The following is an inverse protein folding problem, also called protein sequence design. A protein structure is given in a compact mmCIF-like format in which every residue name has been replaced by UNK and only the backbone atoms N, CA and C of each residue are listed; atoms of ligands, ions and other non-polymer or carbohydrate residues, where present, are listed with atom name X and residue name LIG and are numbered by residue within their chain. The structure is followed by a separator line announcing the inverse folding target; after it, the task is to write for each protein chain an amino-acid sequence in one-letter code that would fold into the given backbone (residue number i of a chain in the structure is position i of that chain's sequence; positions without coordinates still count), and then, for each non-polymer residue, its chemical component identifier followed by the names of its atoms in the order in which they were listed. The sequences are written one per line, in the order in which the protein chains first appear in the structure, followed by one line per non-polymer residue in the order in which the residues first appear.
data_IF_015998561623
#
_entry.id   IF_015998561623
#
_cell.length_a   1.000
_cell.length_b   1.000
_cell.length_c   1.000
_cell.angle_alpha   90.00
_cell.angle_beta   90.00
_cell.angle_gamma   90.00
#
_symmetry.space_group_name_H-M   'P 1'
#
loop_
_entity.id
_entity.type
_entity.pdbx_description
1 polymer ?
#
# COMPACT_ATOMS: atom_id res chain seq x y z
N UNK A 1 56.67 2.10 -4.17
CA UNK A 1 55.82 1.92 -5.39
C UNK A 1 54.81 0.84 -5.24
N UNK A 2 54.64 -0.27 -5.03
CA UNK A 2 53.89 -1.12 -4.63
C UNK A 2 52.58 -0.54 -3.91
N UNK A 3 52.68 -0.79 -2.64
CA UNK A 3 52.63 0.41 -1.78
C UNK A 3 51.68 1.59 -2.45
N UNK A 4 51.90 2.55 -2.95
CA UNK A 4 50.63 3.42 -3.43
C UNK A 4 49.69 2.66 -4.52
N UNK A 5 50.32 1.82 -5.51
CA UNK A 5 49.66 0.92 -6.65
C UNK A 5 48.30 0.06 -5.61
N UNK A 6 49.12 -0.45 -4.38
CA UNK A 6 47.65 -1.31 -3.65
C UNK A 6 46.69 -0.03 -2.42
N UNK A 7 46.91 0.92 -2.33
CA UNK A 7 46.19 1.97 -1.75
C UNK A 7 45.09 2.84 -2.48
N UNK A 8 45.59 2.85 -3.98
CA UNK A 8 44.66 2.97 -5.21
C UNK A 8 43.55 2.09 -5.37
N UNK A 9 43.98 0.86 -5.49
CA UNK A 9 42.95 -0.22 -5.69
C UNK A 9 41.80 -0.12 -4.32
N UNK A 10 42.50 -0.20 -3.47
CA UNK A 10 41.64 -0.61 -1.58
C UNK A 10 40.81 0.70 -2.17
N UNK A 11 41.37 1.86 -1.87
CA UNK A 11 40.46 2.94 -1.99
C UNK A 11 39.26 2.99 -3.22
N UNK A 12 39.46 2.58 -4.54
CA UNK A 12 38.66 2.26 -5.28
C UNK A 12 37.79 1.26 -5.31
N UNK A 13 38.16 0.09 -4.76
CA UNK A 13 36.93 -0.74 -4.40
C UNK A 13 36.54 -0.43 -3.20
N UNK A 14 36.54 0.28 -2.20
CA UNK A 14 35.57 0.84 -1.24
C UNK A 14 34.45 2.24 -1.62
N UNK A 15 34.94 2.73 -2.84
CA UNK A 15 34.11 3.62 -2.65
C UNK A 15 33.01 3.21 -3.83
N UNK A 16 33.51 2.13 -4.97
CA UNK A 16 32.43 1.32 -5.79
C UNK A 16 30.95 0.45 -4.55
N UNK A 17 31.92 0.10 -3.56
CA UNK A 17 31.29 -0.52 -2.38
C UNK A 17 30.24 0.25 -2.19
N UNK A 18 30.97 1.68 -1.47
CA UNK A 18 29.74 2.23 -1.07
C UNK A 18 28.36 2.91 -1.73
N UNK A 19 29.39 3.46 -2.62
CA UNK A 19 28.41 4.12 -3.86
C UNK A 19 26.82 2.87 -4.07
N UNK A 20 27.70 1.82 -4.32
CA UNK A 20 26.49 0.62 -4.56
C UNK A 20 25.54 0.33 -3.12
N UNK A 21 26.03 0.31 -2.24
CA UNK A 21 25.10 -0.10 -1.05
C UNK A 21 23.98 1.50 -0.69
N UNK A 22 24.87 2.21 -1.39
CA UNK A 22 23.54 3.94 -0.95
C UNK A 22 22.92 3.79 -2.21
N UNK A 23 22.92 3.37 -3.00
CA UNK A 23 21.53 3.13 -4.25
C UNK A 23 20.51 2.14 -3.57
N UNK A 24 21.29 0.69 -2.90
CA UNK A 24 20.50 0.19 -2.65
C UNK A 24 19.62 0.37 -1.42
N UNK A 25 20.45 1.22 -0.75
CA UNK A 25 19.49 2.05 0.65
C UNK A 25 18.31 3.14 0.31
N UNK A 26 18.93 4.03 -0.60
CA UNK A 26 18.08 4.41 -1.34
C UNK A 26 16.67 3.89 -1.92
N UNK A 27 16.49 2.90 -2.70
CA UNK A 27 15.79 2.20 -3.48
C UNK A 27 14.62 1.52 -2.75
N UNK A 28 15.95 0.82 -1.37
CA UNK A 28 15.19 0.06 0.40
C UNK A 28 14.08 1.47 0.35
N UNK A 29 14.57 2.71 0.81
CA UNK A 29 13.95 3.72 1.88
C UNK A 29 12.43 4.21 0.78
N UNK A 30 12.72 4.47 -0.81
CA UNK A 30 12.12 4.42 -1.63
C UNK A 30 10.47 3.40 -1.19
N UNK A 31 10.53 2.30 -1.74
CA UNK A 31 9.98 1.34 -1.22
C UNK A 31 9.35 1.01 0.16
N UNK A 32 10.06 1.19 0.75
CA UNK A 32 9.38 1.39 2.01
C UNK A 32 8.16 2.61 2.46
N UNK A 33 8.79 3.72 2.25
CA UNK A 33 8.10 4.70 2.30
C UNK A 33 6.24 4.52 1.31
N UNK A 34 6.66 3.96 0.25
CA UNK A 34 5.44 3.93 -1.09
C UNK A 34 4.88 2.46 -0.30
N UNK A 35 5.16 1.61 0.41
CA UNK A 35 4.29 0.81 1.33
C UNK A 35 3.40 1.06 2.41
N UNK A 36 4.36 2.14 3.53
CA UNK A 36 3.17 2.99 4.40
C UNK A 36 2.29 3.97 3.50
N UNK A 37 2.46 4.38 2.77
CA UNK A 37 1.54 5.27 1.98
C UNK A 37 0.14 4.08 1.30
N UNK A 38 0.76 2.76 1.01
CA UNK A 38 -0.47 2.14 0.71
C UNK A 38 -1.40 1.95 1.78
N UNK A 39 -0.56 1.19 2.73
CA UNK A 39 -1.54 0.95 4.32
C UNK A 39 -2.38 2.30 4.69
N UNK A 40 -1.34 2.73 4.36
CA UNK A 40 -2.62 4.42 4.77
C UNK A 40 -3.81 4.81 4.12
N UNK A 41 -3.56 4.74 2.51
CA UNK A 41 -4.46 4.97 1.65
C UNK A 41 -5.62 3.26 1.88
N UNK A 42 -5.33 2.00 2.09
CA UNK A 42 -6.32 0.91 2.62
C UNK A 42 -6.86 1.28 3.87
N UNK A 43 -6.04 1.95 4.99
CA UNK A 43 -7.12 2.74 6.26
C UNK A 43 -8.19 3.63 5.69
N UNK A 44 -7.61 4.63 4.74
CA UNK A 44 -8.47 5.56 4.55
C UNK A 44 -9.88 5.02 3.84
N UNK A 45 -9.49 3.65 2.65
CA UNK A 45 -10.76 3.36 2.30
C UNK A 45 -11.84 2.60 3.13
N UNK A 46 -11.00 1.77 4.19
CA UNK A 46 -11.75 1.18 5.30
C UNK A 46 -12.39 1.89 6.05
N UNK A 47 -12.04 3.35 6.54
CA UNK A 47 -12.82 4.48 7.35
C UNK A 47 -13.63 4.65 5.81
N UNK A 48 -13.97 5.19 5.45
CA UNK A 48 -15.11 5.37 3.98
C UNK A 48 -16.06 4.30 3.72
N UNK A 49 -15.85 3.34 3.60
CA UNK A 49 -16.48 2.21 3.91
C UNK A 49 -17.07 2.15 5.17
N UNK A 50 -16.74 2.09 6.35
CA UNK A 50 -17.79 2.48 7.84
C UNK A 50 -18.64 3.74 7.96
N UNK A 51 -18.30 4.63 7.16
CA UNK A 51 -19.13 5.63 7.17
C UNK A 51 -20.04 5.56 6.26
N UNK A 52 -20.15 4.87 4.74
CA UNK A 52 -21.28 4.31 4.15
C UNK A 52 -21.73 3.37 4.41
N UNK A 53 -21.11 2.30 5.59
CA UNK A 53 -22.36 1.45 5.53
C UNK A 53 -22.75 1.93 7.30
N UNK A 54 -22.92 3.11 7.90
CA UNK A 54 -22.70 3.48 9.44
C UNK A 54 -24.45 3.79 9.10
N UNK A 55 -25.09 3.87 7.94
CA UNK A 55 -26.67 4.44 7.59
C UNK A 55 -27.51 3.16 7.24
N UNK A 56 -26.96 2.18 6.55
CA UNK A 56 -27.13 1.19 5.66
C UNK A 56 -28.39 0.11 6.51
N UNK A 57 -29.29 0.01 5.89
CA UNK A 57 -30.52 -1.43 6.09
C UNK A 57 -29.80 -2.45 4.80
N UNK A 58 -30.05 -3.41 6.03
CA UNK A 58 -29.72 -4.86 5.81
C UNK A 58 -30.23 -5.25 4.10
N UNK A 59 -29.63 -5.69 3.37
CA UNK A 59 -30.12 -5.65 1.65
C UNK A 59 -30.57 -4.44 0.81
N UNK A 60 -29.99 -3.37 1.38
CA UNK A 60 -29.72 -1.89 0.62
C UNK A 60 -28.25 -1.94 -0.04
N UNK A 61 -27.95 -1.46 -1.24
CA UNK A 61 -26.96 -0.91 -1.91
C UNK A 61 -25.99 0.29 -0.96
N UNK A 62 -25.34 0.15 -0.92
CA UNK A 62 -23.97 1.08 -0.23
C UNK A 62 -22.95 1.48 -1.39
N UNK A 63 -22.74 2.76 -1.36
CA UNK A 63 -21.51 2.99 -2.07
C UNK A 63 -20.18 3.55 -1.36
N UNK A 64 -19.28 3.35 -1.91
CA UNK A 64 -17.98 3.74 -0.93
C UNK A 64 -16.91 4.62 -1.71
N UNK A 65 -17.47 6.05 -1.53
CA UNK A 65 -17.11 7.19 -2.73
C UNK A 65 -15.56 7.51 -2.14
N UNK A 66 -14.44 6.77 -2.80
CA UNK A 66 -13.06 6.88 -2.36
C UNK A 66 -11.92 7.61 -3.41
N UNK A 67 -11.31 8.32 -3.28
CA UNK A 67 -10.45 8.80 -4.47
C UNK A 67 -9.00 8.33 -3.85
N UNK A 68 -8.34 7.72 -4.60
CA UNK A 68 -6.95 7.73 -4.38
C UNK A 68 -6.02 8.87 -4.40
N UNK A 69 -4.76 9.04 -3.58
CA UNK A 69 -4.01 10.13 -3.98
C UNK A 69 -3.08 9.87 -5.17
N UNK A 70 -2.66 11.12 -5.73
CA UNK A 70 -1.86 10.76 -7.15
C UNK A 70 -0.69 9.85 -7.14
N UNK A 71 -0.78 8.99 -8.22
CA UNK A 71 -0.34 7.68 -8.22
C UNK A 71 -0.26 6.39 -7.57
N UNK A 72 -1.39 6.63 -6.99
CA UNK A 72 -2.08 4.75 -6.74
C UNK A 72 -2.99 4.68 -7.19
N UNK A 73 -3.82 3.26 -7.46
CA UNK A 73 -4.82 2.90 -7.91
C UNK A 73 -5.18 2.18 -6.45
N UNK A 74 -6.71 2.11 -6.29
CA UNK A 74 -7.65 1.24 -5.93
C UNK A 74 -8.77 0.67 -5.75
N UNK A 75 -8.38 -0.36 -6.15
CA UNK A 75 -10.10 -1.34 -6.84
C UNK A 75 -10.80 -1.88 -5.86
N UNK A 76 -11.86 -2.17 -5.23
CA UNK A 76 -12.67 -3.34 -4.49
C UNK A 76 -13.25 -3.91 -5.17
N UNK A 77 -13.29 -5.58 -4.62
CA UNK A 77 -14.34 -6.50 -5.01
C UNK A 77 -15.41 -6.97 -3.70
N UNK A 78 -16.73 -6.83 -4.18
CA UNK A 78 -17.47 -6.57 -4.64
C UNK A 78 -17.11 -4.99 -5.14
N UNK A 79 -17.10 -4.33 -6.39
CA UNK A 79 -17.58 -2.87 -6.42
C UNK A 79 -19.03 -2.28 -6.03
N UNK A 80 -19.88 -2.99 -6.22
CA UNK A 80 -21.39 -2.88 -6.02
C UNK A 80 -21.51 -3.85 -4.43
N UNK A 81 -21.85 -3.39 -2.93
CA UNK A 81 -21.89 -4.07 -2.15
C UNK A 81 -23.40 -3.58 -1.66
N UNK A 82 -23.92 -4.91 -0.93
CA UNK A 82 -25.31 -4.36 -0.31
C UNK A 82 -24.62 -4.60 0.97
N UNK A 83 -25.06 -4.50 1.80
CA UNK A 83 -25.09 -3.83 3.44
C UNK A 83 -25.66 -6.05 3.43
N UNK A 84 -24.52 -6.52 4.22
CA UNK A 84 -24.68 -7.21 4.64
C UNK A 84 -25.32 -7.82 6.24
N UNK A 85 -26.79 -8.08 6.91
CA UNK A 85 -26.79 -7.89 7.93
C UNK A 85 -26.03 -8.89 9.02
N UNK A 86 -25.96 -8.13 9.99
CA UNK A 86 -25.25 -8.31 11.48
C UNK A 86 -24.87 -10.00 11.42
N UNK A 87 -25.48 -10.94 11.32
CA UNK A 87 -25.63 -11.86 11.67
C UNK A 87 -24.68 -12.97 10.28
N UNK A 88 -24.76 -12.46 9.09
CA UNK A 88 -23.69 -12.87 8.23
C UNK A 88 -22.88 -11.90 7.68
N UNK A 89 -21.55 -11.25 8.05
CA UNK A 89 -20.97 -10.15 7.75
C UNK A 89 -20.06 -10.84 6.46
N UNK A 90 -19.75 -9.51 5.66
CA UNK A 90 -19.20 -9.60 4.32
C UNK A 90 -17.83 -9.54 4.23
N UNK A 91 -16.72 -10.17 3.55
CA UNK A 91 -15.75 -9.21 3.32
C UNK A 91 -15.63 -8.71 2.04
N UNK A 92 -15.29 -7.55 2.28
CA UNK A 92 -14.87 -6.58 0.81
C UNK A 92 -13.30 -7.10 0.69
N UNK A 93 -12.75 -7.28 -0.67
CA UNK A 93 -11.37 -7.11 -0.49
C UNK A 93 -10.88 -5.93 -1.54
N UNK A 94 -10.14 -5.26 -1.00
CA UNK A 94 -9.43 -4.37 -1.85
C UNK A 94 -7.91 -4.17 -1.79
N UNK A 95 -7.98 -3.98 -3.34
CA UNK A 95 -6.15 -3.98 -3.79
C UNK A 95 -5.94 -2.63 -3.82
N UNK A 96 -4.67 -2.18 -3.18
CA UNK A 96 -3.98 -1.13 -3.82
C UNK A 96 -2.85 -1.34 -4.59
N UNK A 97 -2.77 -0.42 -5.76
CA UNK A 97 -1.16 -0.80 -6.15
C UNK A 97 -0.64 0.83 -6.13
N UNK A 98 0.45 0.87 -5.97
CA UNK A 98 1.44 2.04 -5.75
C UNK A 98 2.38 2.14 -7.38
N UNK A 99 3.05 3.51 -7.24
CA UNK A 99 3.75 3.84 -8.38
C UNK A 99 4.97 3.12 -8.40
N UNK A 100 5.03 2.27 -7.89
CA UNK A 100 6.81 1.42 -8.48
C UNK A 100 5.80 -0.08 -8.45
N UNK A 101 4.63 -0.08 -8.72
CA UNK A 101 3.97 -1.56 -9.07
C UNK A 101 3.82 -2.56 -7.83
N UNK A 102 3.93 -1.95 -6.37
CA UNK A 102 3.79 -2.57 -5.38
C UNK A 102 2.03 -2.80 -5.17
N UNK A 103 1.95 -3.81 -4.45
CA UNK A 103 0.24 -4.59 -4.58
C UNK A 103 0.28 -5.27 -3.26
N UNK A 104 -0.53 -4.20 -2.18
CA UNK A 104 -1.05 -4.36 -1.31
C UNK A 104 -2.69 -4.92 -1.65
N UNK A 105 -2.67 -5.90 -0.39
CA UNK A 105 -4.14 -6.31 -0.22
C UNK A 105 -4.56 -6.49 1.02
N UNK A 106 -6.07 -5.85 1.40
CA UNK A 106 -6.93 -6.01 2.55
C UNK A 106 -8.01 -6.54 2.47
N UNK A 107 -8.32 -7.28 3.49
CA UNK A 107 -10.19 -7.47 3.53
C UNK A 107 -10.48 -7.18 4.23
N UNK A 108 -11.47 -5.87 4.34
CA UNK A 108 -12.67 -5.54 4.90
C UNK A 108 -13.99 -5.99 5.37
N UNK A 109 -14.19 -6.68 6.96
CA UNK A 109 -15.14 -6.77 7.16
C UNK A 109 -16.40 -6.02 7.62
N UNK A 110 -17.44 -6.05 6.64
CA UNK A 110 -18.66 -5.29 6.90
C UNK A 110 -19.99 -5.90 7.15
N UNK A 111 -20.50 -5.43 7.60
CA UNK A 111 -21.87 -5.60 8.66
C UNK A 111 -22.95 -4.37 8.84
N UNK A 112 -23.74 -4.81 8.42
CA UNK A 112 -24.87 -3.57 9.46
C UNK A 112 -24.90 -3.07 10.44
N UNK A 113 -24.78 -2.12 11.14
CA UNK A 113 -24.85 -1.73 11.92
C UNK A 113 -25.24 -2.16 13.27
#
# INVERSE_FOLDING_TARGET
MIEVLLTVVITGLTITALLASLATAGNAANTQRSSVQGDLIMRNYAEATKAATQGCTAGAGYTVVFVPPAGFTATSVPTTATCPPVTTPRLVQLVVTGPLGLRETMQIKVATP
#
